data_IF_398202980961
#
_entry.id   IF_398202980961
#
_cell.length_a   1.000
_cell.length_b   1.000
_cell.length_c   1.000
_cell.angle_alpha   90.00
_cell.angle_beta   90.00
_cell.angle_gamma   90.00
#
_symmetry.space_group_name_H-M   'P 1'
#
loop_
_entity.id
_entity.type
_entity.pdbx_description
1 polymer ?
#
# COMPACT_ATOMS: atom_id res chain seq x y z
N UNK A 1 47.64 15.36 -54.15
CA UNK A 1 46.81 14.47 -55.49
C UNK A 1 47.09 13.09 -54.89
N UNK A 2 45.87 12.07 -54.76
CA UNK A 2 45.60 11.06 -54.92
C UNK A 2 45.91 10.07 -55.62
N UNK A 3 46.19 8.78 -55.67
CA UNK A 3 45.27 8.06 -54.83
C UNK A 3 45.42 6.47 -54.38
N UNK A 4 44.86 6.17 -52.74
CA UNK A 4 44.85 4.94 -52.37
C UNK A 4 43.05 4.74 -52.47
N UNK A 5 43.15 3.66 -53.36
CA UNK A 5 41.55 2.65 -53.54
C UNK A 5 41.71 1.26 -52.56
N UNK A 6 41.45 0.51 -51.24
CA UNK A 6 40.75 -0.47 -51.09
C UNK A 6 39.75 -0.37 -49.57
N UNK A 7 38.49 -0.25 -49.96
CA UNK A 7 37.60 -2.03 -50.43
C UNK A 7 37.14 -2.37 -48.99
N UNK A 8 36.00 -2.28 -49.03
CA UNK A 8 35.31 -2.61 -47.62
C UNK A 8 35.98 -3.60 -46.76
N UNK A 9 35.48 -3.68 -45.30
CA UNK A 9 34.50 -4.82 -44.58
C UNK A 9 33.91 -4.01 -43.59
N UNK A 10 32.66 -4.40 -43.26
CA UNK A 10 32.20 -3.88 -42.32
C UNK A 10 31.92 -4.94 -40.98
N UNK A 11 32.45 -4.48 -40.08
CA UNK A 11 32.81 -5.23 -38.62
C UNK A 11 31.45 -5.33 -38.14
N UNK A 12 30.46 -5.76 -38.22
CA UNK A 12 28.87 -5.93 -37.90
C UNK A 12 28.78 -6.56 -37.00
N UNK A 13 29.14 -5.98 -35.10
CA UNK A 13 29.50 -6.78 -34.09
C UNK A 13 27.65 -7.35 -33.62
N UNK A 14 27.64 -7.86 -34.45
CA UNK A 14 26.07 -8.91 -33.98
C UNK A 14 26.06 -9.64 -32.68
N UNK A 15 25.83 -8.58 -31.48
CA UNK A 15 25.28 -8.96 -30.06
C UNK A 15 24.18 -9.65 -30.51
N UNK A 16 23.74 -11.13 -29.83
CA UNK A 16 22.75 -11.54 -30.03
C UNK A 16 22.49 -11.81 -28.42
N UNK A 17 21.78 -10.90 -28.49
CA UNK A 17 21.18 -11.06 -27.06
C UNK A 17 20.45 -12.25 -26.71
N UNK A 18 20.92 -13.60 -26.21
CA UNK A 18 19.51 -14.60 -26.10
C UNK A 18 18.40 -14.12 -25.74
N UNK A 19 17.45 -14.81 -26.51
CA UNK A 19 16.15 -14.57 -26.01
C UNK A 19 15.69 -15.01 -24.64
N UNK A 20 15.12 -14.24 -23.49
CA UNK A 20 14.45 -15.13 -22.58
C UNK A 20 13.09 -15.90 -23.11
N UNK A 21 13.10 -17.08 -23.35
CA UNK A 21 11.89 -17.77 -23.40
C UNK A 21 11.07 -17.91 -21.92
N UNK A 22 10.69 -16.79 -22.41
CA UNK A 22 9.17 -17.25 -21.28
C UNK A 22 8.71 -17.88 -21.30
N UNK A 23 8.41 -18.95 -20.55
CA UNK A 23 7.51 -20.39 -20.03
C UNK A 23 5.86 -19.75 -20.30
N UNK A 24 5.88 -20.76 -21.42
CA UNK A 24 3.74 -19.87 -20.54
C UNK A 24 3.72 -20.65 -19.49
N UNK A 25 3.43 -20.04 -18.44
CA UNK A 25 3.00 -19.86 -17.20
C UNK A 25 1.09 -20.52 -17.87
N UNK A 26 0.93 -21.69 -18.21
CA UNK A 26 -0.29 -22.12 -17.76
C UNK A 26 -0.07 -22.61 -16.72
N UNK A 27 -0.49 -21.67 -15.57
CA UNK A 27 -1.55 -21.67 -14.17
C UNK A 27 -2.84 -21.19 -14.88
N UNK A 28 -3.36 -22.19 -14.12
CA UNK A 28 -4.87 -22.36 -14.35
C UNK A 28 -5.42 -21.11 -13.34
N UNK A 29 -5.44 -19.92 -13.65
CA UNK A 29 -5.78 -19.13 -12.62
C UNK A 29 -7.74 -19.88 -12.76
N UNK A 30 -7.84 -20.76 -11.69
CA UNK A 30 -8.76 -21.18 -11.26
C UNK A 30 -9.53 -19.67 -10.65
N UNK A 31 -10.29 -19.28 -11.42
CA UNK A 31 -11.18 -17.92 -10.98
C UNK A 31 -11.13 -17.75 -9.42
N UNK A 32 -10.50 -16.45 -9.00
CA UNK A 32 -10.87 -16.47 -7.35
C UNK A 32 -11.71 -15.80 -7.74
N UNK A 33 -12.70 -16.73 -7.36
CA UNK A 33 -14.33 -16.68 -6.54
C UNK A 33 -13.75 -15.74 -5.81
N UNK A 34 -14.27 -14.17 -5.98
CA UNK A 34 -14.19 -13.06 -4.94
C UNK A 34 -15.38 -13.59 -3.44
N UNK A 35 -14.68 -14.43 -2.57
CA UNK A 35 -14.84 -14.67 -1.48
C UNK A 35 -14.92 -13.31 -0.58
N UNK A 36 -15.91 -12.60 0.41
CA UNK A 36 -15.65 -11.88 1.04
C UNK A 36 -14.70 -12.11 2.30
N UNK A 37 -13.10 -12.20 2.04
CA UNK A 37 -11.98 -12.60 2.68
C UNK A 37 -12.27 -11.74 4.07
N UNK A 38 -12.82 -12.03 4.87
CA UNK A 38 -13.31 -11.36 6.08
C UNK A 38 -12.07 -11.57 7.51
N UNK A 39 -10.37 -12.12 6.70
CA UNK A 39 -9.04 -12.23 7.48
C UNK A 39 -8.77 -10.65 7.05
N UNK A 40 -9.07 -9.56 6.36
CA UNK A 40 -8.37 -8.39 6.70
C UNK A 40 -8.99 -7.62 7.83
N UNK A 41 -10.60 -7.90 7.80
CA UNK A 41 -11.44 -7.30 8.97
C UNK A 41 -11.65 -8.20 10.42
N UNK A 42 -10.36 -9.17 10.28
CA UNK A 42 -10.21 -9.98 11.55
C UNK A 42 -8.85 -8.74 12.19
N UNK A 43 -8.16 -8.82 11.63
CA UNK A 43 -7.17 -7.92 11.70
C UNK A 43 -7.42 -6.19 12.40
N UNK A 44 -8.52 -5.76 12.08
CA UNK A 44 -9.56 -4.48 12.29
C UNK A 44 -10.18 -5.44 13.93
N UNK A 45 -10.32 -6.34 14.11
CA UNK A 45 -10.86 -6.85 15.57
C UNK A 45 -10.01 -6.56 16.64
N UNK A 46 -8.92 -7.21 16.12
CA UNK A 46 -7.61 -6.90 17.29
C UNK A 46 -7.12 -5.49 17.32
N UNK A 47 -7.65 -4.74 16.61
CA UNK A 47 -6.90 -3.23 17.07
C UNK A 47 -8.06 -2.66 18.17
N UNK A 48 -8.20 -2.67 19.05
CA UNK A 48 -9.08 -1.87 19.89
C UNK A 48 -10.02 -0.26 19.75
N UNK A 49 -10.80 -0.94 18.12
CA UNK A 49 -10.88 0.57 17.44
C UNK A 49 -12.50 0.76 18.36
N UNK A 50 -13.10 -0.78 18.53
CA UNK A 50 -14.27 -0.37 19.46
C UNK A 50 -14.45 0.23 20.29
N UNK A 51 -13.71 0.78 20.99
CA UNK A 51 -13.44 1.39 22.27
C UNK A 51 -13.61 2.62 21.88
N UNK A 52 -12.52 3.14 21.10
CA UNK A 52 -12.70 4.46 20.23
C UNK A 52 -13.82 4.71 19.46
N UNK A 53 -14.86 3.91 18.94
CA UNK A 53 -16.01 4.52 18.13
C UNK A 53 -16.98 5.04 19.27
N UNK A 54 -16.38 4.27 20.66
CA UNK A 54 -17.51 4.44 21.65
C UNK A 54 -17.63 5.72 22.76
N UNK A 55 -16.56 6.14 22.43
CA UNK A 55 -15.82 7.92 22.60
C UNK A 55 -15.71 8.51 22.16
N UNK A 56 -16.78 9.30 21.30
CA UNK A 56 -16.88 10.44 20.38
C UNK A 56 -17.02 11.98 20.90
N UNK A 57 -16.32 11.80 21.82
CA UNK A 57 -15.98 13.34 22.63
C UNK A 57 -15.61 14.25 22.02
N UNK A 58 -14.47 14.16 21.19
CA UNK A 58 -13.38 14.80 20.66
C UNK A 58 -13.15 15.66 19.24
N UNK A 59 -13.24 16.13 18.44
CA UNK A 59 -13.01 16.90 17.10
C UNK A 59 -12.96 15.06 16.30
N UNK A 60 -10.98 15.20 16.52
CA UNK A 60 -10.69 13.92 16.07
C UNK A 60 -11.30 12.36 15.88
N UNK A 61 -11.88 12.43 17.12
CA UNK A 61 -12.34 11.03 17.31
C UNK A 61 -13.51 10.72 16.13
N UNK A 62 -14.45 11.65 15.95
CA UNK A 62 -15.43 12.15 14.74
C UNK A 62 -15.20 11.67 13.56
N UNK A 63 -14.10 12.27 13.39
CA UNK A 63 -13.28 12.14 12.31
C UNK A 63 -13.04 10.59 12.20
N UNK A 64 -11.97 10.47 12.57
CA UNK A 64 -11.56 8.65 12.81
C UNK A 64 -12.77 7.58 12.60
N UNK A 65 -14.08 8.00 13.20
CA UNK A 65 -15.32 7.02 12.85
C UNK A 65 -15.18 6.98 11.55
N UNK A 66 -15.58 8.11 10.74
CA UNK A 66 -15.69 8.28 9.44
C UNK A 66 -14.75 7.70 8.51
N UNK A 67 -13.46 7.60 8.99
CA UNK A 67 -12.51 6.54 8.13
C UNK A 67 -12.31 5.37 8.65
N UNK A 68 -12.61 4.98 9.73
CA UNK A 68 -13.05 3.84 9.74
C UNK A 68 -14.00 3.08 9.05
N UNK A 69 -15.31 3.73 9.13
CA UNK A 69 -16.07 3.18 8.36
C UNK A 69 -16.01 3.06 6.62
N UNK A 70 -15.48 3.90 6.06
CA UNK A 70 -15.13 4.06 4.67
C UNK A 70 -13.74 2.81 4.64
N UNK A 71 -12.76 2.25 5.42
CA UNK A 71 -12.05 1.58 5.38
C UNK A 71 -12.63 0.13 5.28
N UNK A 72 -13.84 -0.05 6.79
CA UNK A 72 -14.74 -1.19 6.50
C UNK A 72 -15.52 -1.56 5.08
N UNK A 73 -15.54 -0.37 4.88
CA UNK A 73 -16.42 -0.57 3.10
C UNK A 73 -15.67 -0.47 2.35
N UNK A 74 -14.35 -0.78 2.45
CA UNK A 74 -13.34 -0.95 1.16
C UNK A 74 -12.55 0.31 0.67
N UNK A 75 -13.46 1.41 0.80
CA UNK A 75 -12.89 2.68 0.25
C UNK A 75 -11.58 3.61 0.49
N UNK A 76 -10.77 2.48 -0.02
CA UNK A 76 -9.53 3.21 0.80
C UNK A 76 -8.76 4.52 -0.08
N UNK A 77 -9.21 5.03 -0.97
CA UNK A 77 -8.97 6.47 -0.68
C UNK A 77 -9.66 7.36 0.07
N UNK A 78 -11.38 6.91 -0.11
CA UNK A 78 -11.59 8.24 1.27
C UNK A 78 -11.24 7.62 2.20
N UNK A 79 -11.09 6.61 2.52
CA UNK A 79 -10.84 6.87 4.30
C UNK A 79 -8.98 7.03 4.46
N UNK A 80 -8.30 7.10 3.61
CA UNK A 80 -6.72 7.65 3.32
C UNK A 80 -7.06 8.76 3.70
N UNK A 81 -7.93 9.70 2.86
CA UNK A 81 -8.37 11.22 2.73
C UNK A 81 -8.52 11.48 4.61
N UNK A 82 -9.56 10.92 4.91
CA UNK A 82 -10.04 10.94 5.87
C UNK A 82 -8.57 10.83 6.95
N UNK A 83 -7.96 9.97 6.90
CA UNK A 83 -6.97 9.84 8.37
C UNK A 83 -6.27 11.00 7.99
N UNK A 84 -5.83 11.39 6.47
CA UNK A 84 -4.76 12.49 6.98
C UNK A 84 -5.31 13.67 7.66
N UNK A 85 -6.92 14.17 7.38
CA UNK A 85 -7.75 15.29 8.02
C UNK A 85 -7.57 14.84 9.36
N UNK A 86 -7.34 13.78 9.85
CA UNK A 86 -7.66 13.27 11.27
C UNK A 86 -6.03 13.55 12.33
N UNK A 87 -5.10 13.57 11.20
CA UNK A 87 -3.95 13.67 11.66
C UNK A 87 -3.49 15.16 11.55
N UNK A 88 -4.61 15.95 11.11
CA UNK A 88 -4.18 17.21 11.43
C UNK A 88 -4.61 18.17 12.63
N UNK A 89 -5.83 16.94 13.45
CA UNK A 89 -6.18 17.44 14.37
C UNK A 89 -5.68 16.86 15.33
N UNK A 90 -4.96 15.76 15.33
CA UNK A 90 -4.04 15.30 16.80
C UNK A 90 -2.82 14.40 15.84
N UNK A 91 -2.02 14.99 15.58
CA UNK A 91 -0.74 14.54 14.84
C UNK A 91 0.49 13.53 15.22
N UNK A 92 0.27 13.59 16.95
CA UNK A 92 0.49 12.88 17.96
C UNK A 92 -0.17 11.55 18.66
N UNK A 93 -1.64 11.24 17.68
CA UNK A 93 -2.19 9.81 18.04
C UNK A 93 -1.73 8.66 16.98
N UNK A 94 -0.74 7.64 18.29
CA UNK A 94 -0.61 6.72 17.75
C UNK A 94 -1.29 6.09 16.82
N UNK A 95 -3.02 5.76 17.47
CA UNK A 95 -4.03 5.38 16.63
C UNK A 95 -4.76 5.55 14.92
N UNK A 96 -4.55 6.95 15.00
CA UNK A 96 -4.76 7.41 14.22
C UNK A 96 -3.48 7.49 12.79
N UNK A 97 -1.92 7.10 13.23
CA UNK A 97 -1.03 6.91 12.35
C UNK A 97 -1.52 5.47 12.21
N UNK A 98 -1.40 4.62 12.70
CA UNK A 98 -1.56 3.05 12.89
C UNK A 98 -2.90 3.07 11.82
N UNK A 99 -3.77 3.73 11.39
CA UNK A 99 -5.22 3.83 10.71
C UNK A 99 -4.61 3.77 9.44
N UNK A 100 -4.16 5.07 9.49
CA UNK A 100 -3.43 5.23 7.96
C UNK A 100 -2.57 4.60 7.31
N UNK A 101 -1.69 3.78 8.24
CA UNK A 101 -0.27 3.11 7.91
C UNK A 101 -1.51 1.72 6.98
N UNK A 102 -1.99 1.29 8.05
CA UNK A 102 -3.10 0.18 7.38
C UNK A 102 -3.46 0.18 6.24
N UNK A 103 -4.29 1.59 6.68
CA UNK A 103 -5.11 2.14 4.78
C UNK A 103 -3.73 2.09 3.63
N UNK A 104 -2.87 2.44 4.05
CA UNK A 104 -1.73 2.39 2.78
C UNK A 104 -1.51 0.96 2.43
N UNK A 105 -1.21 0.43 3.64
CA UNK A 105 -0.84 -1.08 3.26
C UNK A 105 -1.66 -2.05 2.44
N UNK A 106 -3.46 -1.42 2.73
CA UNK A 106 -4.20 -2.09 1.77
C UNK A 106 -4.24 -1.30 0.28
N UNK A 107 -4.08 -0.28 0.56
CA UNK A 107 -3.84 0.30 -1.19
C UNK A 107 -2.64 -0.58 -1.94
N UNK A 108 -1.98 -0.33 -1.33
CA UNK A 108 -0.77 -1.38 -1.80
C UNK A 108 -0.77 -2.44 -2.15
N UNK A 109 -1.65 -3.81 -1.32
CA UNK A 109 -2.25 -4.76 -1.77
C UNK A 109 -3.16 -4.72 -2.95
N UNK A 110 -4.06 -3.30 -2.77
CA UNK A 110 -4.77 -3.50 -4.16
C UNK A 110 -4.12 -3.03 -5.36
N UNK A 111 -2.61 -2.77 -5.64
CA UNK A 111 -2.21 -2.48 -6.80
C UNK A 111 -1.30 -1.10 -6.34
N UNK A 112 -2.05 -0.37 -5.74
CA UNK A 112 -0.97 1.36 -5.35
C UNK A 112 0.54 0.63 -4.60
N UNK A 113 1.13 -0.16 -5.19
CA UNK A 113 2.66 -0.48 -4.66
C UNK A 113 3.49 0.61 -3.97
N UNK A 114 3.05 1.50 -4.74
CA UNK A 114 3.93 2.92 -4.13
C UNK A 114 3.77 3.00 -2.30
N UNK A 115 2.37 2.73 -1.94
CA UNK A 115 2.10 3.23 -0.87
C UNK A 115 2.25 2.18 0.09
N UNK A 116 3.30 1.43 -0.20
CA UNK A 116 4.22 0.44 1.08
C UNK A 116 5.45 1.42 2.19
N UNK A 117 6.14 2.03 1.63
CA UNK A 117 6.55 2.88 1.68
C UNK A 117 5.24 3.74 3.11
N UNK A 118 4.70 4.81 2.49
CA UNK A 118 4.00 5.30 3.41
C UNK A 118 3.29 4.98 4.47
N UNK A 119 2.97 3.06 4.52
CA UNK A 119 2.44 2.24 5.32
C UNK A 119 3.25 2.08 6.54
N UNK A 120 5.32 1.47 5.97
CA UNK A 120 6.16 1.66 6.67
C UNK A 120 6.39 2.25 7.59
N UNK A 121 6.42 4.02 7.00
CA UNK A 121 6.43 5.17 8.17
C UNK A 121 5.44 5.25 8.87
N UNK A 122 4.18 5.11 8.60
CA UNK A 122 2.84 5.31 9.69
C UNK A 122 3.10 4.47 10.45
N UNK A 123 3.21 3.03 9.98
CA UNK A 123 3.51 2.02 11.56
C UNK A 123 4.64 2.43 12.53
N UNK A 124 5.72 2.70 12.01
CA UNK A 124 6.82 3.00 12.42
C UNK A 124 6.83 4.70 13.78
N UNK A 125 5.75 5.32 12.89
CA UNK A 125 5.20 6.62 13.90
C UNK A 125 4.21 5.68 14.46
N UNK A 126 3.59 4.96 14.33
CA UNK A 126 2.51 4.48 15.42
C UNK A 126 3.47 3.92 16.43
N UNK A 127 4.27 3.19 16.38
CA UNK A 127 4.91 2.60 17.57
C UNK A 127 6.07 3.54 18.30
N UNK A 128 6.58 4.70 17.86
CA UNK A 128 6.73 5.70 18.32
C UNK A 128 5.94 6.26 19.87
N UNK A 129 4.90 6.58 18.77
CA UNK A 129 3.88 7.26 20.10
C UNK A 129 3.43 6.41 21.02
N UNK A 130 2.76 5.20 20.86
CA UNK A 130 2.63 4.14 22.04
C UNK A 130 3.73 2.58 21.19
N UNK A 131 4.38 2.13 21.69
CA UNK A 131 5.19 1.03 21.50
C UNK A 131 4.15 -0.40 21.63
N UNK A 132 2.94 -0.39 22.88
CA UNK A 132 1.85 -1.01 23.01
C UNK A 132 1.21 -1.26 21.51
N UNK A 133 1.57 -0.62 20.40
CA UNK A 133 0.50 -0.79 19.62
C UNK A 133 1.24 -2.03 18.36
N UNK A 134 1.89 -2.91 18.78
CA UNK A 134 2.64 -3.73 18.36
C UNK A 134 1.70 -4.51 17.23
N UNK A 135 0.43 -4.70 17.48
CA UNK A 135 -0.60 -6.02 16.99
C UNK A 135 -0.04 -7.34 16.35
#
# INVERSE_FOLDING_TARGET
MPPFKTALLPVLVAATLAGCSSLPMTGQFSSFTQTKDTTTVRALSTVRLESYLKSADSNDRKVVVEGVKALKEGKLDQASKIFNVALKLNVTSSEIHLLNALTYHLMALAGDTGKYEMAEEGYRVALRFDPANWL
#
